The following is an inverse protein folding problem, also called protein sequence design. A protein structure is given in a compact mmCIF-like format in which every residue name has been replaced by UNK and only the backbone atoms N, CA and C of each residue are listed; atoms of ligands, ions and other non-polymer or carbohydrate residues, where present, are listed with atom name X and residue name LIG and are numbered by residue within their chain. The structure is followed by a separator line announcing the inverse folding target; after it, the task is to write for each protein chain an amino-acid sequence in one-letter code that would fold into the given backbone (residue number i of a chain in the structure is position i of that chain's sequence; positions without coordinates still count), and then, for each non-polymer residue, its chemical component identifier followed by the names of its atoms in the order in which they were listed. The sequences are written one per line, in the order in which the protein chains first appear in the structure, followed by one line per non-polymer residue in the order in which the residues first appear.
data_IF_705502869323
#
_entry.id   IF_705502869323
#
_cell.length_a   1.000
_cell.length_b   1.000
_cell.length_c   1.000
_cell.angle_alpha   90.00
_cell.angle_beta   90.00
_cell.angle_gamma   90.00
#
_symmetry.space_group_name_H-M   'P 1'
#
loop_
_entity.id
_entity.type
_entity.pdbx_description
1 polymer ?
#
# COMPACT_ATOMS: atom_id res chain seq x y z
N UNK A 1 -11.41 -16.03 -14.09
CA UNK A 1 -10.81 -15.63 -12.66
C UNK A 1 -9.73 -14.88 -13.77
N UNK A 2 -9.07 -15.96 -14.87
CA UNK A 2 -7.52 -14.87 -15.63
C UNK A 2 -7.85 -13.80 -15.76
N UNK A 3 -8.94 -13.02 -16.10
CA UNK A 3 -9.42 -11.65 -16.84
C UNK A 3 -9.00 -10.73 -15.45
N UNK A 4 -9.28 -11.01 -14.42
CA UNK A 4 -8.62 -10.18 -13.49
C UNK A 4 -7.45 -9.99 -12.88
N UNK A 5 -6.64 -10.76 -12.95
CA UNK A 5 -5.31 -11.01 -13.31
C UNK A 5 -5.07 -10.35 -14.15
N UNK A 6 -5.28 -10.44 -15.25
CA UNK A 6 -4.36 -9.67 -16.30
C UNK A 6 -4.51 -8.25 -16.00
N UNK A 7 -5.89 -7.53 -15.38
CA UNK A 7 -6.44 -6.65 -15.15
C UNK A 7 -5.71 -5.88 -14.33
N UNK A 8 -4.96 -6.69 -12.92
CA UNK A 8 -4.23 -6.43 -12.46
C UNK A 8 -2.62 -6.22 -12.66
N UNK A 9 -2.48 -7.39 -13.51
CA UNK A 9 -0.44 -6.98 -13.31
C UNK A 9 -0.81 -6.26 -14.62
N UNK A 10 -1.60 -5.37 -15.41
CA UNK A 10 -1.57 -3.89 -15.92
C UNK A 10 -1.59 -3.01 -15.67
N UNK A 11 -2.10 -3.10 -13.98
CA UNK A 11 -2.26 -1.93 -13.20
C UNK A 11 -1.65 -1.65 -12.76
N UNK A 12 -1.43 -2.61 -11.86
CA UNK A 12 -0.45 -2.83 -10.34
C UNK A 12 0.80 -3.61 -11.53
N UNK A 13 2.27 -2.03 -10.68
CA UNK A 13 3.48 -2.74 -11.38
C UNK A 13 4.42 -3.73 -10.57
N UNK A 14 3.67 -4.24 -9.66
CA UNK A 14 4.29 -5.62 -8.41
C UNK A 14 3.18 -6.16 -8.22
N UNK A 15 3.32 -7.71 -8.35
CA UNK A 15 2.94 -8.31 -7.54
C UNK A 15 3.65 -9.62 -6.89
N UNK A 16 3.48 -9.88 -5.62
CA UNK A 16 3.96 -10.52 -4.57
C UNK A 16 3.22 -11.93 -4.50
N UNK A 17 3.67 -12.78 -4.42
CA UNK A 17 2.91 -14.12 -3.85
C UNK A 17 3.05 -14.39 -2.43
N UNK A 18 2.18 -14.64 -1.60
CA UNK A 18 2.24 -14.24 -0.10
C UNK A 18 2.41 -16.11 0.32
N UNK A 19 3.33 -16.26 1.51
CA UNK A 19 3.40 -17.75 2.09
C UNK A 19 2.12 -18.25 2.29
N UNK A 20 1.29 -17.35 2.62
CA UNK A 20 -0.30 -17.83 3.19
C UNK A 20 -1.23 -18.39 1.91
N UNK A 21 -0.46 -18.44 0.72
CA UNK A 21 -1.24 -18.85 -0.82
C UNK A 21 -1.88 -17.13 -1.40
N UNK A 22 -1.52 -16.39 -0.82
CA UNK A 22 -2.22 -15.21 -0.89
C UNK A 22 -1.50 -14.38 -2.32
N UNK A 23 -1.77 -13.11 -2.76
CA UNK A 23 -1.05 -12.46 -3.34
C UNK A 23 -1.18 -10.82 -2.59
N UNK A 24 -0.28 -9.83 -2.74
CA UNK A 24 0.07 -9.08 -2.58
C UNK A 24 0.68 -7.76 -3.70
N UNK A 25 -0.92 -7.08 -3.93
CA UNK A 25 -0.37 -6.44 -5.51
C UNK A 25 -0.12 -4.70 -4.84
N UNK A 26 0.77 -4.45 -5.72
CA UNK A 26 1.12 -2.76 -5.39
C UNK A 26 1.38 -2.10 -6.92
N UNK A 27 0.76 -0.72 -6.45
CA UNK A 27 1.60 -0.29 -7.38
C UNK A 27 2.06 1.17 -7.33
N UNK A 28 2.63 2.68 -7.30
CA UNK A 28 3.37 3.75 -7.06
C UNK A 28 2.46 4.73 -7.89
N UNK A 29 2.55 5.51 -7.43
CA UNK A 29 2.08 6.69 -7.87
C UNK A 29 2.74 7.91 -7.48
N UNK A 30 3.77 8.91 -8.97
CA UNK A 30 4.34 10.01 -8.45
C UNK A 30 3.20 11.12 -8.52
N UNK A 31 2.90 11.74 -7.33
CA UNK A 31 2.27 12.83 -7.18
C UNK A 31 3.32 14.17 -7.86
N UNK A 32 2.37 15.08 -7.59
CA UNK A 32 2.88 16.80 -7.46
C UNK A 32 4.07 17.20 -6.58
N UNK A 33 5.01 17.49 -6.90
CA UNK A 33 6.37 18.08 -6.34
C UNK A 33 7.01 16.63 -5.44
N UNK A 34 7.13 15.35 -5.93
CA UNK A 34 7.78 14.68 -5.69
C UNK A 34 7.38 13.42 -4.79
N UNK A 35 6.28 14.02 -4.16
CA UNK A 35 5.52 12.66 -2.70
C UNK A 35 5.07 11.57 -3.80
N UNK A 36 5.41 10.37 -3.43
CA UNK A 36 4.99 9.07 -3.78
C UNK A 36 3.68 8.47 -3.07
N UNK A 37 2.67 8.27 -3.76
CA UNK A 37 1.59 7.40 -3.41
C UNK A 37 1.36 5.41 -3.65
N UNK A 38 2.15 4.80 -2.92
CA UNK A 38 1.77 3.96 -2.73
C UNK A 38 0.47 2.81 -2.25
N UNK A 39 -0.61 2.10 -3.56
CA UNK A 39 -1.29 1.52 -3.13
C UNK A 39 -1.09 -0.19 -2.93
N UNK A 40 -1.56 -0.51 -2.02
CA UNK A 40 -1.02 -2.21 -1.61
C UNK A 40 -2.49 -2.32 -1.25
N UNK A 41 -2.30 -3.65 -2.15
CA UNK A 41 -3.97 -4.64 -2.26
C UNK A 41 -3.64 -5.69 -1.96
N UNK A 42 -3.89 -6.88 -0.71
CA UNK A 42 -4.02 -7.89 0.22
C UNK A 42 -4.81 -8.75 -0.43
N UNK A 43 -5.24 -10.25 -1.03
CA UNK A 43 -5.96 -11.14 -1.23
C UNK A 43 -4.93 -12.49 -0.73
N UNK A 44 -5.85 -13.16 -0.34
CA UNK A 44 -5.85 -14.79 0.37
C UNK A 44 -6.02 -15.36 -1.40
N UNK A 45 -5.87 -16.82 -0.83
CA UNK A 45 -5.72 -17.77 -2.08
C UNK A 45 -7.11 -18.03 -2.66
N UNK A 46 -7.98 -17.33 -2.49
CA UNK A 46 -9.40 -17.48 -3.06
C UNK A 46 -9.53 -15.82 -3.73
N UNK A 47 -8.86 -15.14 -4.10
CA UNK A 47 -8.62 -13.88 -4.46
C UNK A 47 -9.66 -12.76 -3.03
N UNK A 48 -10.35 -13.29 -2.28
CA UNK A 48 -10.60 -12.20 -1.24
C UNK A 48 -9.89 -11.20 -0.69
N UNK A 49 -10.14 -10.13 -0.91
CA UNK A 49 -9.49 -9.05 -0.18
C UNK A 49 -9.20 -9.13 1.02
N UNK A 50 -7.90 -9.01 1.84
CA UNK A 50 -8.21 -9.25 2.86
C UNK A 50 -7.48 -7.58 3.66
N UNK A 51 -6.65 -6.81 2.73
CA UNK A 51 -6.55 -5.40 3.28
C UNK A 51 -6.15 -5.14 1.62
N UNK A 52 -6.44 -3.39 1.76
CA UNK A 52 -6.46 -2.52 1.22
C UNK A 52 -5.96 -1.04 1.93
N UNK A 53 -4.91 -0.99 1.62
CA UNK A 53 -4.43 0.65 2.59
C UNK A 53 -3.41 1.49 0.89
N UNK A 54 -3.65 2.32 1.44
CA UNK A 54 -2.32 4.21 0.31
C UNK A 54 -1.34 3.96 1.60
N UNK A 55 -0.32 3.79 0.80
CA UNK A 55 0.76 4.41 1.78
C UNK A 55 1.42 5.50 1.32
N UNK A 56 1.60 6.82 1.63
CA UNK A 56 2.31 7.94 1.09
C UNK A 56 3.26 8.38 2.05
N UNK A 57 4.48 8.66 1.08
CA UNK A 57 6.05 8.80 0.96
C UNK A 57 6.59 9.81 0.40
N UNK A 58 6.80 10.87 1.39
CA UNK A 58 7.29 12.40 0.99
C UNK A 58 8.10 11.88 0.15
N UNK A 59 8.93 13.25 -0.34
CA UNK A 59 10.07 13.51 -1.40
C UNK A 59 11.62 12.87 -1.34
N UNK A 60 11.73 12.84 -0.01
CA UNK A 60 12.93 11.60 0.83
C UNK A 60 12.24 10.19 0.94
N UNK A 61 11.19 9.63 -0.11
CA UNK A 61 10.69 8.42 -0.18
C UNK A 61 10.06 8.18 1.41
N UNK A 62 10.34 8.40 2.40
CA UNK A 62 9.87 8.40 3.82
C UNK A 62 8.46 8.41 3.66
N UNK A 63 7.76 6.72 4.30
CA UNK A 63 6.52 7.15 4.74
C UNK A 63 5.67 8.08 5.82
N UNK A 64 4.84 8.39 5.38
CA UNK A 64 4.60 10.18 6.06
C UNK A 64 2.66 10.04 6.84
N UNK A 65 2.41 9.08 5.84
CA UNK A 65 0.80 8.89 6.35
C UNK A 65 0.08 7.33 5.46
N UNK A 66 -0.46 6.37 6.26
CA UNK A 66 -0.97 5.36 6.22
C UNK A 66 -2.60 5.41 6.14
N UNK A 67 -3.45 5.12 5.02
CA UNK A 67 -5.22 5.49 5.04
C UNK A 67 -5.12 3.56 4.71
N UNK A 68 -5.61 3.04 5.85
CA UNK A 68 -6.41 1.91 5.93
C UNK A 68 -7.83 1.77 5.20
N UNK A 69 -8.03 1.32 4.20
CA UNK A 69 -9.21 1.38 3.53
C UNK A 69 -10.55 0.18 3.65
N UNK A 70 -9.66 -0.54 4.06
CA UNK A 70 -10.28 -2.21 4.16
C UNK A 70 -9.13 -2.96 4.89
N UNK A 71 -10.16 -3.71 6.01
CA UNK A 71 -11.34 -4.23 6.03
C UNK A 71 -12.50 -3.29 7.01
N UNK A 72 -11.81 -2.09 7.77
CA UNK A 72 -12.30 -0.89 8.09
C UNK A 72 -11.73 -0.03 7.83
N UNK A 73 -12.31 1.11 7.40
CA UNK A 73 -12.33 2.41 6.86
C UNK A 73 -11.12 2.82 8.39
N UNK A 74 -10.39 3.08 8.79
CA UNK A 74 -9.53 3.14 9.72
C UNK A 74 -9.24 4.99 9.41
N UNK A 75 -9.69 5.65 8.37
CA UNK A 75 -9.02 6.73 8.13
C UNK A 75 -7.81 7.28 7.82
N UNK A 76 -6.94 8.53 8.15
CA UNK A 76 -5.34 8.43 7.62
C UNK A 76 -4.67 8.35 8.82
N UNK A 77 -3.89 7.43 8.64
CA UNK A 77 -3.01 7.67 10.32
C UNK A 77 -2.00 8.31 9.54
N UNK A 78 -1.32 9.64 10.47
CA UNK A 78 0.02 9.92 10.17
C UNK A 78 1.20 9.16 10.62
N UNK A 79 1.78 8.61 10.43
CA UNK A 79 2.88 8.09 11.03
C UNK A 79 3.82 8.96 11.31
N UNK A 80 3.60 9.19 12.62
CA UNK A 80 4.62 10.43 12.97
C UNK A 80 6.09 9.56 13.48
N UNK A 81 6.99 10.09 12.98
CA UNK A 81 7.94 9.01 12.96
C UNK A 81 8.22 9.94 14.49
N UNK A 82 8.49 8.30 15.60
CA UNK A 82 9.20 8.24 16.82
C UNK A 82 10.03 8.52 16.48
N UNK A 83 11.22 9.13 15.78
CA UNK A 83 12.46 9.12 16.49
C UNK A 83 12.29 9.91 17.20
N UNK A 84 11.85 9.84 18.93
CA UNK A 84 12.34 10.10 20.11
C UNK A 84 13.69 10.46 20.24
N UNK A 85 14.15 11.38 19.80
CA UNK A 85 15.73 11.45 20.10
C UNK A 85 15.71 13.10 21.06
N UNK A 86 15.23 12.97 22.03
CA UNK A 86 15.79 13.91 23.36
C UNK A 86 16.97 14.87 22.50
N UNK A 87 16.67 15.98 22.37
CA UNK A 87 17.46 17.14 22.60
C UNK A 87 17.23 18.19 23.15
N UNK A 88 18.04 18.79 24.07
CA UNK A 88 17.85 19.77 25.54
C UNK A 88 17.26 21.14 25.46
#
# INVERSE_FOLDING_TARGET
MELKRRGNEKKFDTCEELPDGGRRYSYKVKGRYGWIARYVKEVDATEQTLRFYQEIYNSSGKLIEIHEKYPKDRGHIKVRNENNENFP
#
